data_IF_665741271920
#
_entry.id   IF_665741271920
#
_cell.length_a   1.000
_cell.length_b   1.000
_cell.length_c   1.000
_cell.angle_alpha   90.00
_cell.angle_beta   90.00
_cell.angle_gamma   90.00
#
_symmetry.space_group_name_H-M   'P 1'
#
loop_
_entity.id
_entity.type
_entity.pdbx_description
1 polymer ?
#
# COMPACT_ATOMS: atom_id res chain seq x y z
N UNK A 1 18.56 5.01 5.16
CA UNK A 1 16.85 4.68 4.71
C UNK A 1 16.92 3.55 6.07
N UNK A 2 16.22 3.18 6.77
CA UNK A 2 16.04 2.11 7.44
C UNK A 2 15.67 0.59 6.06
N UNK A 3 16.06 -0.35 6.65
CA UNK A 3 15.69 -1.69 5.47
C UNK A 3 14.40 -1.83 5.85
N UNK A 4 14.07 -2.25 4.53
CA UNK A 4 12.86 -2.68 4.20
C UNK A 4 12.45 -4.17 4.68
N UNK A 5 11.55 -4.85 5.62
CA UNK A 5 10.94 -5.99 6.31
C UNK A 5 10.06 -6.48 5.30
N UNK A 6 10.07 -6.93 4.74
CA UNK A 6 9.22 -8.08 3.80
C UNK A 6 8.69 -9.75 4.82
N UNK A 7 7.00 -9.32 5.01
CA UNK A 7 6.61 -10.56 5.99
C UNK A 7 6.01 -10.14 7.61
N UNK A 8 6.25 -10.92 8.51
CA UNK A 8 5.41 -10.41 10.15
C UNK A 8 6.75 -9.27 9.94
N UNK A 9 5.86 -8.00 11.46
CA UNK A 9 6.75 -7.32 12.38
C UNK A 9 7.13 -8.08 13.27
N UNK A 10 8.66 -8.38 13.87
CA UNK A 10 8.38 -8.77 15.09
C UNK A 10 7.59 -8.42 16.34
N UNK A 11 6.92 -8.70 17.06
CA UNK A 11 6.17 -8.71 18.56
C UNK A 11 4.59 -8.13 17.83
N UNK A 12 4.14 -8.28 16.48
CA UNK A 12 2.95 -7.66 16.24
C UNK A 12 2.45 -8.94 15.47
N UNK A 13 0.87 -9.54 15.54
CA UNK A 13 -0.01 -10.68 15.20
C UNK A 13 -1.02 -9.84 14.44
N UNK A 14 -1.63 -11.01 13.70
CA UNK A 14 -2.71 -10.30 12.92
C UNK A 14 -4.25 -10.17 13.86
N UNK A 15 -4.39 -9.29 13.18
CA UNK A 15 -5.71 -8.66 14.06
C UNK A 15 -5.48 -7.72 15.02
N UNK A 16 -3.87 -6.96 15.21
CA UNK A 16 -3.77 -5.88 16.04
C UNK A 16 -3.93 -4.78 15.64
N UNK A 17 -4.20 -4.16 15.99
CA UNK A 17 -5.30 -2.99 15.79
C UNK A 17 -4.50 -1.95 16.05
N UNK A 18 -4.25 -0.69 15.41
CA UNK A 18 -3.60 0.89 15.70
C UNK A 18 -4.83 1.92 15.39
N UNK A 19 -4.32 3.00 16.12
CA UNK A 19 -5.30 3.89 15.99
C UNK A 19 -5.16 4.89 14.56
N UNK A 20 -4.42 4.61 13.92
CA UNK A 20 -3.56 5.49 12.72
C UNK A 20 -2.97 5.22 11.81
N UNK A 21 -2.74 6.06 10.93
CA UNK A 21 -1.71 5.92 9.90
C UNK A 21 -0.06 6.11 10.48
N UNK A 22 0.16 7.27 11.88
CA UNK A 22 1.38 7.55 12.39
C UNK A 22 1.58 6.14 13.01
N UNK A 23 0.56 5.67 13.90
CA UNK A 23 0.76 4.69 14.63
C UNK A 23 1.43 2.86 14.09
N UNK A 24 0.70 2.91 12.41
CA UNK A 24 1.24 2.15 11.81
C UNK A 24 2.74 2.25 11.29
N UNK A 25 3.52 3.83 10.96
CA UNK A 25 4.54 4.14 10.39
C UNK A 25 5.27 3.68 11.62
N UNK A 26 5.09 3.98 13.04
CA UNK A 26 6.15 4.44 13.85
C UNK A 26 6.14 2.54 14.23
N UNK A 27 5.12 1.75 14.35
CA UNK A 27 5.33 0.20 14.52
C UNK A 27 6.40 -0.21 13.05
N UNK A 28 6.40 0.21 12.00
CA UNK A 28 6.87 -0.10 10.90
C UNK A 28 5.90 -1.15 9.76
N UNK A 29 4.94 -1.05 10.98
CA UNK A 29 3.83 -2.01 9.26
C UNK A 29 3.57 -1.19 8.19
N UNK A 30 3.31 -0.02 8.18
CA UNK A 30 3.30 0.78 6.99
C UNK A 30 3.73 2.16 7.01
N UNK A 31 4.96 2.75 6.50
CA UNK A 31 5.92 3.12 6.59
C UNK A 31 5.31 4.55 5.88
N UNK A 32 4.20 4.58 5.03
CA UNK A 32 3.75 5.82 4.66
C UNK A 32 2.71 6.17 5.35
N UNK A 33 2.83 7.60 5.18
CA UNK A 33 1.58 8.52 6.01
C UNK A 33 0.36 8.34 5.45
N UNK A 34 0.44 8.34 4.02
CA UNK A 34 -0.41 8.44 3.24
C UNK A 34 -1.31 7.61 1.92
N UNK A 35 0.54 7.26 1.31
CA UNK A 35 -0.02 6.76 0.07
C UNK A 35 -0.30 5.20 0.36
N UNK A 36 -0.93 4.14 0.04
CA UNK A 36 -1.78 3.24 0.31
C UNK A 36 -0.70 2.01 0.12
N UNK A 37 0.62 2.26 -1.09
CA UNK A 37 1.58 1.49 -1.45
C UNK A 37 2.51 1.74 -0.46
N UNK A 38 3.26 0.93 -0.06
CA UNK A 38 4.68 0.87 1.06
C UNK A 38 5.33 0.04 0.01
N UNK A 39 6.38 0.68 -0.48
CA UNK A 39 7.92 -0.16 -1.40
C UNK A 39 8.56 0.64 -2.28
N UNK A 40 9.40 -0.40 -3.11
CA UNK A 40 10.50 0.78 -4.26
C UNK A 40 10.64 -0.67 -4.65
N UNK A 41 10.48 0.37 -6.69
CA UNK A 41 10.24 -0.91 -7.90
C UNK A 41 11.51 -1.49 -8.20
N UNK A 42 12.53 -1.13 -6.92
CA UNK A 42 13.78 -2.33 -7.10
C UNK A 42 13.88 -3.22 -6.02
N UNK A 43 12.71 -3.30 -4.83
CA UNK A 43 12.77 -4.52 -3.78
C UNK A 43 11.62 -4.78 -3.56
N UNK A 44 10.50 -4.49 -4.33
CA UNK A 44 9.42 -4.94 -4.13
C UNK A 44 8.22 -3.99 -2.80
N UNK A 45 7.00 -4.36 -2.89
CA UNK A 45 5.85 -3.79 -1.77
C UNK A 45 6.48 -4.32 -0.83
N UNK A 46 6.18 -3.51 0.15
CA UNK A 46 6.18 -4.58 1.97
C UNK A 46 4.95 -4.54 2.27
N UNK A 47 4.27 -3.30 2.15
CA UNK A 47 3.04 -3.48 2.53
C UNK A 47 1.91 -2.44 1.96
N UNK A 48 0.47 -3.10 1.72
CA UNK A 48 -0.22 -2.02 1.42
C UNK A 48 -1.53 -2.07 2.31
N UNK A 49 -2.28 -0.84 1.94
CA UNK A 49 -3.34 -0.62 3.20
C UNK A 49 -4.81 -0.15 1.80
N UNK A 50 -5.66 -1.23 2.36
CA UNK A 50 -7.18 -0.99 1.80
C UNK A 50 -7.72 0.05 2.44
N UNK A 51 -8.17 0.73 2.03
CA UNK A 51 -8.74 2.47 2.34
C UNK A 51 -10.27 2.85 1.97
N UNK A 52 -11.05 1.80 1.52
CA UNK A 52 -11.69 2.22 -0.14
C UNK A 52 -11.51 3.64 -0.69
N UNK A 53 -10.43 3.80 -1.14
CA UNK A 53 -10.15 4.99 -1.78
C UNK A 53 -10.50 4.67 -3.30
N UNK A 54 -9.87 3.41 -3.98
CA UNK A 54 -10.29 3.62 -5.31
C UNK A 54 -11.64 2.54 -5.32
N UNK A 55 -12.55 3.10 -6.37
CA UNK A 55 -13.66 2.77 -6.57
C UNK A 55 -13.56 1.45 -7.37
N UNK A 56 -12.89 0.95 -7.95
CA UNK A 56 -12.39 -0.27 -8.88
C UNK A 56 -11.81 -0.85 -7.02
N UNK A 57 -11.46 -1.25 -6.16
CA UNK A 57 -11.08 -2.39 -5.09
C UNK A 57 -12.25 -2.69 -4.84
N UNK A 58 -11.82 -4.34 -4.89
CA UNK A 58 -12.63 -5.51 -4.61
C UNK A 58 -12.05 -6.39 -3.93
N UNK A 59 -12.76 -6.25 -2.57
CA UNK A 59 -12.53 -7.24 -1.05
C UNK A 59 -13.26 -8.69 -0.91
N UNK A 60 -12.66 -9.66 -1.36
CA UNK A 60 -13.50 -10.65 -1.12
C UNK A 60 -12.93 -11.76 0.18
N UNK A 61 -11.99 -10.74 0.89
CA UNK A 61 -11.43 -11.23 2.42
C UNK A 61 -10.21 -12.35 1.72
N UNK A 62 -10.34 -13.47 1.59
CA UNK A 62 -9.02 -14.29 1.37
C UNK A 62 -8.69 -14.10 0.02
N UNK A 63 -8.67 -12.73 -1.13
CA UNK A 63 -8.50 -12.68 -2.12
C UNK A 63 -8.97 -11.20 -2.38
N UNK A 64 -7.61 -10.22 -2.54
CA UNK A 64 -8.21 -8.64 -3.06
C UNK A 64 -7.87 -8.50 -4.24
N UNK A 65 -8.70 -7.50 -4.88
CA UNK A 65 -8.17 -6.80 -6.34
C UNK A 65 -7.69 -5.70 -6.18
N UNK A 66 -6.45 -5.52 -5.92
CA UNK A 66 -6.15 -4.04 -5.33
C UNK A 66 -5.58 -3.18 -6.55
N UNK A 67 -5.71 -1.76 -6.73
CA UNK A 67 -6.18 -0.71 -7.81
C UNK A 67 -4.91 -0.17 -7.33
N UNK A 68 -3.90 0.33 -8.48
CA UNK A 68 -2.82 1.07 -8.23
C UNK A 68 -2.81 2.55 -8.18
N UNK A 69 -1.80 2.77 -7.55
CA UNK A 69 -2.14 4.58 -7.48
C UNK A 69 -1.90 5.55 -8.53
N UNK A 70 -2.44 6.63 -8.65
CA UNK A 70 -1.90 7.78 -9.54
C UNK A 70 -2.90 7.94 -10.70
N UNK A 71 -3.00 8.91 -11.37
CA UNK A 71 -3.88 9.42 -12.55
C UNK A 71 -4.97 10.14 -12.00
N UNK A 72 -5.26 10.33 -10.19
CA UNK A 72 -6.30 11.05 -9.71
C UNK A 72 -6.10 12.35 -9.79
N UNK A 73 -6.86 13.54 -9.94
CA UNK A 73 -6.97 14.50 -8.98
C UNK A 73 -7.03 14.92 -7.55
N UNK A 74 -6.31 15.93 -6.83
CA UNK A 74 -5.81 15.76 -5.69
C UNK A 74 -7.06 16.14 -4.42
N UNK A 75 -7.38 16.96 -4.96
CA UNK A 75 -9.11 17.07 -3.99
C UNK A 75 -10.13 16.71 -4.14
N UNK A 76 -10.98 16.02 -5.39
CA UNK A 76 -11.67 15.66 -5.62
C UNK A 76 -11.20 13.18 -5.72
N UNK A 77 -10.25 13.06 -6.05
CA UNK A 77 -9.74 11.99 -5.88
C UNK A 77 -10.56 10.99 -7.39
N UNK A 78 -11.21 12.16 -8.17
CA UNK A 78 -11.01 11.43 -9.53
C UNK A 78 -10.19 11.22 -10.07
N UNK A 79 -10.59 10.08 -10.89
CA UNK A 79 -9.78 9.42 -12.26
C UNK A 79 -9.82 10.44 -13.21
N UNK A 80 -8.68 10.70 -13.69
CA UNK A 80 -8.46 11.65 -14.42
C UNK A 80 -7.68 11.42 -15.67
N UNK A 81 -6.53 10.59 -15.86
CA UNK A 81 -5.45 10.40 -16.36
C UNK A 81 -5.51 8.75 -16.21
N UNK A 82 -4.32 8.21 -17.40
CA UNK A 82 -4.30 6.88 -16.84
C UNK A 82 -3.51 6.58 -15.88
N UNK A 83 -3.35 5.17 -15.01
CA UNK A 83 -2.35 4.76 -14.28
C UNK A 83 -1.10 4.16 -14.95
N UNK A 84 0.45 4.61 -14.73
CA UNK A 84 1.86 4.11 -14.85
C UNK A 84 2.14 3.27 -14.02
N UNK A 85 2.88 1.97 -14.90
CA UNK A 85 3.78 1.13 -13.95
C UNK A 85 5.10 1.82 -13.54
N UNK A 86 4.66 1.86 -12.07
CA UNK A 86 5.91 3.53 -11.47
C UNK A 86 5.84 3.18 -10.54
N UNK A 87 7.35 3.59 -9.41
CA UNK A 87 6.86 3.90 -7.85
C UNK A 87 6.25 2.50 -7.45
N UNK A 88 5.38 3.15 -6.65
CA UNK A 88 4.19 1.85 -5.79
C UNK A 88 3.76 0.97 -6.77
N UNK A 89 3.55 0.89 -8.18
CA UNK A 89 2.58 -0.01 -8.78
C UNK A 89 3.60 -0.94 -9.39
N UNK A 90 5.15 -0.30 -9.54
CA UNK A 90 6.11 -1.17 -10.04
C UNK A 90 6.34 -2.02 -9.18
N UNK A 91 6.70 -1.40 -8.14
CA UNK A 91 7.23 -2.20 -6.51
C UNK A 91 6.08 -3.44 -6.19
N UNK A 92 4.74 -3.05 -6.19
CA UNK A 92 3.42 -3.93 -5.94
C UNK A 92 3.87 -5.24 -7.11
N UNK A 93 3.75 -4.95 -8.30
CA UNK A 93 4.40 -5.82 -9.81
C UNK A 93 5.78 -6.23 -9.27
N UNK A 94 6.76 -5.98 -9.19
CA UNK A 94 7.58 -6.69 -8.88
C UNK A 94 7.37 -7.85 -7.55
N UNK A 95 6.53 -7.71 -6.95
CA UNK A 95 6.55 -8.85 -5.66
C UNK A 95 5.76 -10.03 -6.58
N UNK A 96 5.51 -9.78 -7.73
CA UNK A 96 4.51 -11.11 -8.65
C UNK A 96 5.98 -11.95 -9.41
N UNK A 97 7.12 -11.75 -9.35
CA UNK A 97 7.88 -11.86 -10.30
C UNK A 97 8.75 -13.07 -9.06
#
# INVERSE_FOLDING_TARGET
>A
MAQRIFGQIPGILEGDTFTNRIDLHQNRIHRPLQAGISGSGAEGADSIVLSGKYEDDEDHGDVIIYTGHGGRELTTGQQVADQVLAKGNLALAFNCQ
#
